data_IF_579788988487
#
_entry.id   IF_579788988487
#
_cell.length_a   1.000
_cell.length_b   1.000
_cell.length_c   1.000
_cell.angle_alpha   90.00
_cell.angle_beta   90.00
_cell.angle_gamma   90.00
#
_symmetry.space_group_name_H-M   'P 1'
#
loop_
_entity.id
_entity.type
_entity.pdbx_description
1 polymer ?
#
# COMPACT_ATOMS: atom_id res chain seq x y z
N UNK A 1 -25.02 34.36 45.89
CA UNK A 1 -24.52 33.58 45.09
C UNK A 1 -23.74 34.58 43.66
N UNK A 2 -22.42 34.45 44.23
CA UNK A 2 -21.72 35.85 43.43
C UNK A 2 -21.82 35.08 41.42
N UNK A 3 -22.49 35.40 40.90
CA UNK A 3 -22.59 35.21 39.77
C UNK A 3 -21.15 35.06 38.23
N UNK A 4 -20.16 35.82 39.60
CA UNK A 4 -18.73 35.19 38.76
C UNK A 4 -18.42 34.21 38.97
N UNK A 5 -18.53 33.10 40.03
CA UNK A 5 -18.47 31.69 40.19
C UNK A 5 -18.68 30.78 39.60
N UNK A 6 -19.96 31.33 38.73
CA UNK A 6 -20.26 30.19 37.24
C UNK A 6 -19.48 30.45 35.85
N UNK A 7 -19.26 31.71 35.84
CA UNK A 7 -19.05 32.42 34.37
C UNK A 7 -17.33 31.96 33.78
N UNK A 8 -16.59 32.24 35.25
CA UNK A 8 -15.45 31.39 34.84
C UNK A 8 -15.24 29.84 34.52
N UNK A 9 -15.94 29.23 34.88
CA UNK A 9 -15.95 27.71 34.69
C UNK A 9 -16.36 27.56 32.72
N UNK A 10 -17.19 28.23 33.05
CA UNK A 10 -17.98 28.40 31.74
C UNK A 10 -17.05 28.31 30.48
N UNK A 11 -16.50 30.01 31.03
CA UNK A 11 -15.71 30.64 29.95
C UNK A 11 -14.23 29.49 29.80
N UNK A 12 -13.88 28.56 30.68
CA UNK A 12 -13.00 28.09 31.00
C UNK A 12 -13.05 26.44 29.84
N UNK A 13 -14.50 26.24 30.03
CA UNK A 13 -14.64 24.95 29.44
C UNK A 13 -15.30 26.17 27.80
N UNK A 14 -15.40 26.77 27.65
CA UNK A 14 -15.55 27.36 26.23
C UNK A 14 -14.22 27.44 25.58
N UNK A 15 -13.28 28.18 26.08
CA UNK A 15 -11.62 27.94 25.98
C UNK A 15 -11.04 26.77 25.51
N UNK A 16 -10.94 26.06 26.45
CA UNK A 16 -10.88 24.19 26.13
C UNK A 16 -11.35 23.71 24.92
N UNK A 17 -12.92 24.12 24.97
CA UNK A 17 -13.73 23.36 23.72
C UNK A 17 -13.40 23.87 22.77
N UNK A 18 -13.08 25.36 22.32
CA UNK A 18 -12.91 25.67 21.67
C UNK A 18 -11.30 25.77 20.92
N UNK A 19 -10.74 25.50 21.73
CA UNK A 19 -9.70 24.79 21.28
C UNK A 19 -8.58 23.58 21.05
N UNK A 20 -9.65 22.76 21.82
CA UNK A 20 -9.87 21.36 20.95
C UNK A 20 -10.13 21.40 19.70
N UNK A 21 -11.45 22.25 19.62
CA UNK A 21 -12.31 21.77 18.23
C UNK A 21 -11.02 22.62 17.07
N UNK A 22 -10.41 23.58 17.24
CA UNK A 22 -9.53 24.02 16.14
C UNK A 22 -8.39 23.01 15.96
N UNK A 23 -7.86 22.53 17.15
CA UNK A 23 -6.68 21.34 17.18
C UNK A 23 -7.70 20.57 16.16
N UNK A 24 -8.39 20.14 16.45
CA UNK A 24 -9.47 19.00 15.23
C UNK A 24 -9.60 19.42 14.16
N UNK A 25 -9.70 20.29 13.47
CA UNK A 25 -9.88 20.54 12.13
C UNK A 25 -8.98 20.21 11.27
N UNK A 26 -7.63 19.78 11.98
CA UNK A 26 -7.07 19.47 10.97
C UNK A 26 -6.22 19.92 10.29
N UNK A 27 -5.25 19.62 9.12
CA UNK A 27 -4.34 20.38 8.25
C UNK A 27 -5.25 20.32 6.44
N UNK A 28 -5.33 21.36 5.84
CA UNK A 28 -5.82 21.48 4.62
C UNK A 28 -4.03 21.61 3.52
N UNK A 29 -4.55 21.10 2.55
CA UNK A 29 -3.37 20.79 1.46
C UNK A 29 -3.41 22.69 0.67
N UNK A 30 -2.41 22.84 0.47
CA UNK A 30 -1.99 24.36 -0.04
C UNK A 30 -1.39 24.16 -0.92
N UNK A 31 -0.86 23.11 -1.36
CA UNK A 31 0.58 23.09 -2.59
C UNK A 31 -0.50 23.27 -3.89
N UNK A 32 -0.10 23.56 -5.35
CA UNK A 32 -1.10 23.06 -6.59
C UNK A 32 -0.69 21.80 -7.15
N UNK A 33 -2.43 21.21 -7.74
CA UNK A 33 -2.49 19.85 -8.08
C UNK A 33 -0.93 19.66 -8.67
N UNK A 34 -0.75 18.04 -8.09
CA UNK A 34 0.76 17.80 -8.87
C UNK A 34 2.37 18.31 -8.18
N UNK A 35 2.10 18.94 -7.78
CA UNK A 35 3.54 20.07 -7.19
C UNK A 35 3.95 19.03 -6.63
N UNK A 36 3.58 18.14 -5.28
CA UNK A 36 4.15 17.09 -5.23
C UNK A 36 4.69 16.05 -5.51
N UNK A 37 4.64 15.73 -6.80
CA UNK A 37 4.89 14.61 -7.76
C UNK A 37 6.07 14.66 -8.31
N UNK A 38 6.63 13.48 -9.03
CA UNK A 38 7.62 13.67 -9.80
C UNK A 38 9.06 13.41 -9.23
N UNK A 39 10.01 13.68 -9.69
CA UNK A 39 11.74 13.44 -9.40
C UNK A 39 12.02 14.32 -8.37
N UNK A 40 11.41 15.96 -9.00
CA UNK A 40 11.58 17.27 -8.09
C UNK A 40 10.28 17.86 -7.16
N UNK A 41 9.84 16.99 -6.40
CA UNK A 41 8.51 17.69 -5.34
C UNK A 41 8.78 18.92 -4.81
N UNK A 42 7.82 19.74 -5.17
CA UNK A 42 8.02 20.49 -3.61
C UNK A 42 7.44 20.39 -2.48
N UNK A 43 8.43 20.76 -1.69
CA UNK A 43 8.55 20.80 -0.27
C UNK A 43 7.68 22.29 0.42
N UNK A 44 7.07 22.00 1.68
CA UNK A 44 6.38 22.73 2.62
C UNK A 44 7.30 23.13 3.88
N UNK A 45 6.75 23.82 4.70
CA UNK A 45 7.56 23.80 6.26
C UNK A 45 6.73 22.44 6.82
N UNK A 46 7.19 21.47 7.62
CA UNK A 46 6.34 21.11 8.11
C UNK A 46 5.49 21.35 9.33
N UNK A 47 4.51 21.42 9.34
CA UNK A 47 3.38 21.26 10.10
C UNK A 47 2.90 20.09 11.30
N UNK A 48 3.43 20.14 12.51
CA UNK A 48 3.38 19.17 13.50
C UNK A 48 1.98 19.05 14.05
N UNK A 49 1.61 18.07 13.99
CA UNK A 49 -0.09 17.90 14.22
C UNK A 49 0.19 17.01 15.66
N UNK A 50 -0.68 17.41 16.91
CA UNK A 50 -0.71 17.03 17.64
C UNK A 50 -2.28 15.97 17.93
N UNK A 51 -3.21 16.03 17.19
CA UNK A 51 -4.03 15.29 16.49
C UNK A 51 -4.22 15.16 15.22
N UNK A 52 -4.22 13.93 14.54
CA UNK A 52 -3.82 14.17 13.17
C UNK A 52 -5.27 14.24 12.17
N UNK A 53 -5.07 14.98 11.33
CA UNK A 53 -6.22 15.46 10.25
C UNK A 53 -6.83 14.15 10.01
N UNK A 54 -8.05 13.66 10.18
CA UNK A 54 -8.64 12.70 10.21
C UNK A 54 -10.05 13.21 8.68
N UNK A 55 -9.58 12.80 7.95
CA UNK A 55 -10.48 12.80 6.40
C UNK A 55 -11.13 11.46 5.70
N UNK A 56 -11.60 10.71 6.50
CA UNK A 56 -11.96 9.11 5.80
C UNK A 56 -13.18 9.51 4.90
N UNK A 57 -12.69 8.92 3.58
CA UNK A 57 -13.98 8.32 2.37
C UNK A 57 -14.73 7.47 3.14
N UNK A 58 -16.12 7.62 3.32
CA UNK A 58 -16.84 6.55 3.67
C UNK A 58 -17.20 5.53 1.90
N UNK A 59 -16.99 4.17 2.30
CA UNK A 59 -17.69 3.65 1.78
C UNK A 59 -19.19 3.19 1.44
N UNK A 60 -18.79 3.32 -0.15
CA UNK A 60 -20.00 3.55 -0.78
C UNK A 60 -20.06 1.98 -1.97
N UNK A 61 -19.92 1.35 -1.96
CA UNK A 61 -19.97 0.07 -2.58
C UNK A 61 -20.77 0.50 -4.18
N UNK A 62 -19.87 0.00 -5.03
CA UNK A 62 -20.18 -0.51 -6.69
C UNK A 62 -21.81 -0.52 -6.65
N UNK A 63 -22.18 -0.15 -7.51
CA UNK A 63 -23.87 -0.54 -7.77
C UNK A 63 -23.47 -1.17 -9.11
N UNK A 64 -24.67 -2.41 -9.10
CA UNK A 64 -24.42 -2.84 -10.95
C UNK A 64 -23.94 -2.00 -11.86
N UNK A 65 -23.17 -2.11 -13.08
CA UNK A 65 -22.98 -1.78 -13.84
C UNK A 65 -22.29 -0.16 -14.08
N UNK A 66 -21.96 -0.15 -12.45
CA UNK A 66 -20.85 0.90 -12.13
C UNK A 66 -19.49 0.56 -12.34
N UNK A 67 -18.82 1.43 -12.92
CA UNK A 67 -17.31 0.70 -12.61
C UNK A 67 -16.26 2.17 -12.51
N UNK A 68 -14.85 1.74 -12.60
CA UNK A 68 -14.01 3.00 -12.40
C UNK A 68 -14.06 3.93 -13.74
N UNK A 69 -13.45 4.99 -13.57
CA UNK A 69 -13.02 5.76 -15.14
C UNK A 69 -11.74 5.60 -15.89
N UNK A 70 -11.68 4.67 -16.93
CA UNK A 70 -10.42 4.49 -17.62
C UNK A 70 -9.84 5.79 -18.43
N UNK A 71 -8.41 6.18 -18.37
CA UNK A 71 -8.17 7.23 -19.10
C UNK A 71 -8.53 7.07 -20.67
N UNK A 72 -7.86 8.11 -21.61
CA UNK A 72 -8.78 8.14 -22.89
C UNK A 72 -8.04 7.31 -23.97
N UNK A 73 -8.59 6.10 -24.64
CA UNK A 73 -8.30 5.01 -25.37
C UNK A 73 -7.86 3.74 -24.32
N UNK A 74 -8.46 3.95 -23.23
CA UNK A 74 -8.82 2.79 -22.52
C UNK A 74 -9.98 2.76 -22.16
N UNK A 75 -10.64 0.60 -21.62
CA UNK A 75 -11.41 0.39 -21.29
C UNK A 75 -11.44 -0.53 -20.28
N UNK A 76 -12.06 -0.44 -18.85
CA UNK A 76 -12.37 -1.36 -17.81
C UNK A 76 -13.46 -1.56 -17.72
N UNK A 77 -13.49 -3.15 -17.16
CA UNK A 77 -14.84 -3.88 -16.97
C UNK A 77 -14.19 -5.10 -15.62
N UNK A 78 -15.42 -5.88 -14.91
CA UNK A 78 -15.11 -6.19 -14.18
C UNK A 78 -14.50 -7.89 -14.29
N UNK A 79 -13.31 -7.86 -13.75
CA UNK A 79 -12.60 -9.63 -14.09
C UNK A 79 -13.42 -10.59 -12.71
N UNK A 80 -13.56 -9.97 -11.52
CA UNK A 80 -14.34 -10.93 -10.76
C UNK A 80 -14.86 -10.24 -9.76
N UNK A 81 -15.93 -10.38 -9.01
CA UNK A 81 -16.49 -9.53 -7.79
C UNK A 81 -17.19 -10.55 -6.93
N UNK A 82 -17.67 -10.03 -5.64
CA UNK A 82 -17.72 -10.52 -4.68
C UNK A 82 -16.80 -10.99 -3.97
N UNK A 83 -15.66 -11.10 -3.82
CA UNK A 83 -14.52 -11.13 -3.26
C UNK A 83 -14.14 -10.01 -1.76
N UNK A 84 -13.58 -10.89 -0.93
CA UNK A 84 -13.36 -10.54 0.53
C UNK A 84 -12.34 -9.64 1.16
N UNK A 85 -12.36 -8.71 0.57
CA UNK A 85 -10.46 -7.59 0.50
C UNK A 85 -10.03 -7.98 -0.02
N UNK A 86 -10.11 -8.28 -1.24
CA UNK A 86 -8.83 -8.61 -2.31
C UNK A 86 -7.95 -7.66 -2.33
N UNK A 87 -6.97 -8.59 -2.04
CA UNK A 87 -5.25 -7.26 -1.97
C UNK A 87 -4.08 -7.49 -3.04
N UNK A 88 -3.19 -8.69 -2.72
CA UNK A 88 -2.15 -8.65 -3.13
C UNK A 88 -2.72 -9.92 -4.68
N UNK A 89 -2.14 -9.95 -5.33
CA UNK A 89 -2.21 -10.58 -6.82
C UNK A 89 -1.39 -11.88 -7.24
N UNK A 90 -1.26 -12.38 -7.59
CA UNK A 90 0.07 -13.40 -8.34
C UNK A 90 -0.45 -13.48 -9.73
N UNK A 91 -0.18 -13.76 -10.49
CA UNK A 91 -0.09 -14.47 -11.87
C UNK A 91 0.54 -15.81 -11.95
N UNK A 92 -0.19 -16.98 -12.07
CA UNK A 92 0.52 -18.22 -12.26
C UNK A 92 1.11 -18.15 -13.75
N UNK A 93 1.84 -19.24 -14.40
CA UNK A 93 2.53 -19.51 -15.48
C UNK A 93 1.60 -19.99 -16.16
N UNK A 94 -0.15 -20.73 -15.71
CA UNK A 94 -1.24 -21.48 -16.84
C UNK A 94 -1.98 -19.77 -17.03
N UNK A 95 -1.80 -19.03 -16.18
CA UNK A 95 -2.67 -17.43 -16.67
C UNK A 95 -3.62 -17.45 -15.40
N UNK A 96 -3.61 -18.72 -14.45
CA UNK A 96 -4.30 -18.23 -13.33
C UNK A 96 -3.95 -17.27 -12.75
N UNK A 97 -4.97 -16.21 -11.94
CA UNK A 97 -4.50 -15.35 -10.99
C UNK A 97 -5.12 -15.81 -9.85
N UNK A 98 -4.23 -15.20 -8.54
CA UNK A 98 -4.53 -15.80 -7.05
C UNK A 98 -3.97 -14.91 -6.27
N UNK A 99 -5.40 -14.61 -5.59
CA UNK A 99 -5.45 -13.17 -5.18
C UNK A 99 -5.71 -13.50 -3.38
N UNK A 100 -4.69 -12.81 -2.67
CA UNK A 100 -4.99 -12.92 -1.62
C UNK A 100 -6.09 -11.87 -1.08
N UNK A 101 -7.17 -12.81 -0.01
CA UNK A 101 -8.65 -12.03 0.45
C UNK A 101 -8.00 -11.87 1.98
N UNK A 102 -7.87 -10.63 2.29
CA UNK A 102 -7.49 -10.07 3.71
C UNK A 102 -7.21 -9.10 4.19
N UNK A 103 -6.90 -8.94 5.49
CA UNK A 103 -6.95 -7.68 6.50
C UNK A 103 -6.38 -7.54 7.57
N UNK A 104 -5.77 -6.95 8.29
CA UNK A 104 -4.93 -6.43 9.23
C UNK A 104 -5.63 -7.73 10.11
N UNK A 105 -4.66 -8.66 11.21
CA UNK A 105 -4.90 -9.41 12.13
C UNK A 105 -6.12 -8.10 13.35
N UNK A 106 -6.53 -9.13 13.85
CA UNK A 106 -7.61 -8.64 14.89
C UNK A 106 -6.66 -7.93 16.06
N UNK A 107 -7.50 -6.35 16.34
CA UNK A 107 -6.34 -5.14 16.75
C UNK A 107 -7.04 -5.58 18.63
N UNK A 108 -6.24 -5.06 19.75
CA UNK A 108 -7.10 -4.64 20.91
C UNK A 108 -8.56 -3.92 20.93
N UNK A 109 -9.81 -4.07 21.48
CA UNK A 109 -10.84 -3.24 21.60
C UNK A 109 -10.97 -2.42 22.59
N UNK A 110 -10.29 -2.99 24.02
CA UNK A 110 -9.85 -1.84 24.70
C UNK A 110 -9.26 -0.57 24.46
N UNK A 111 -10.31 0.65 25.44
CA UNK A 111 -9.67 2.10 25.65
C UNK A 111 -10.71 2.94 24.63
N UNK A 112 -11.04 3.85 24.78
CA UNK A 112 -11.66 4.99 24.28
C UNK A 112 -10.98 5.47 22.96
N UNK A 113 -9.68 5.79 22.81
CA UNK A 113 -9.10 5.86 21.81
C UNK A 113 -9.29 4.74 20.71
N UNK A 114 -9.04 3.36 21.35
CA UNK A 114 -9.20 2.45 19.99
C UNK A 114 -10.75 1.96 19.67
N UNK A 115 -11.50 2.81 20.20
CA UNK A 115 -12.87 2.72 19.91
C UNK A 115 -12.88 3.69 18.86
N UNK A 116 -13.07 4.61 19.02
CA UNK A 116 -12.83 6.00 18.51
C UNK A 116 -11.79 5.21 16.63
N UNK A 117 -11.02 4.80 17.06
CA UNK A 117 -10.13 4.69 15.51
C UNK A 117 -10.99 3.31 14.69
N UNK A 118 -11.66 2.27 15.89
CA UNK A 118 -12.20 1.11 14.93
C UNK A 118 -13.06 1.80 14.45
N UNK A 119 -13.86 2.67 14.80
CA UNK A 119 -15.09 3.29 14.47
C UNK A 119 -14.79 3.58 12.85
N UNK A 120 -13.50 4.61 12.90
CA UNK A 120 -13.17 5.58 11.92
C UNK A 120 -12.88 4.46 10.87
N UNK A 121 -11.75 3.20 11.51
CA UNK A 121 -11.28 1.99 10.35
C UNK A 121 -13.08 1.35 9.92
N UNK A 122 -13.53 1.29 10.60
CA UNK A 122 -15.07 0.80 9.96
C UNK A 122 -15.83 1.55 8.73
N UNK A 123 -15.67 2.39 9.47
CA UNK A 123 -16.02 3.96 8.18
C UNK A 123 -15.31 3.54 6.70
N UNK A 124 -13.89 3.67 6.74
CA UNK A 124 -13.46 3.29 5.87
C UNK A 124 -12.74 2.15 4.98
N UNK A 125 -14.29 0.76 5.70
CA UNK A 125 -14.19 -0.34 4.94
C UNK A 125 -13.17 -1.32 5.64
N UNK A 126 -12.53 -0.72 6.25
CA UNK A 126 -10.89 -1.69 6.81
C UNK A 126 -11.04 -2.59 7.96
N UNK A 127 -12.79 -1.98 8.63
CA UNK A 127 -12.77 -3.06 9.61
C UNK A 127 -13.26 -4.36 9.74
N UNK A 128 -13.64 -4.88 8.71
CA UNK A 128 -13.87 -6.33 8.01
C UNK A 128 -12.72 -7.25 8.45
N UNK A 129 -13.45 -8.55 8.95
CA UNK A 129 -12.57 -9.18 9.21
C UNK A 129 -11.63 -9.81 8.22
N UNK A 130 -10.36 -10.10 8.54
CA UNK A 130 -9.42 -10.73 7.46
C UNK A 130 -10.09 -12.28 7.05
N UNK A 131 -10.48 -12.66 5.98
CA UNK A 131 -10.85 -13.79 5.07
C UNK A 131 -9.89 -14.84 5.47
N UNK A 132 -8.09 -14.23 5.23
CA UNK A 132 -7.16 -15.68 5.74
C UNK A 132 -6.76 -16.47 4.84
N UNK A 133 -7.54 -16.32 3.04
CA UNK A 133 -7.53 -16.96 2.34
C UNK A 133 -6.75 -16.62 0.81
N UNK A 134 -6.19 -17.57 0.42
CA UNK A 134 -6.05 -17.03 -1.19
C UNK A 134 -7.14 -17.44 -2.26
N UNK A 135 -7.66 -16.85 -3.35
CA UNK A 135 -8.87 -17.52 -3.75
C UNK A 135 -7.93 -17.30 -5.20
N UNK A 136 -8.23 -18.32 -5.95
CA UNK A 136 -7.43 -18.77 -7.67
C UNK A 136 -9.10 -18.31 -8.24
N UNK A 137 -8.80 -17.16 -9.18
CA UNK A 137 -9.34 -16.85 -10.43
C UNK A 137 -8.97 -17.66 -11.71
N UNK A 138 -9.59 -18.07 -12.59
CA UNK A 138 -9.59 -18.49 -13.76
C UNK A 138 -10.15 -17.80 -15.07
N UNK A 139 -10.15 -17.62 -15.94
CA UNK A 139 -10.59 -17.04 -17.20
C UNK A 139 -10.62 -18.56 -18.47
N UNK A 140 -11.30 -19.04 -18.59
CA UNK A 140 -11.17 -20.42 -19.14
C UNK A 140 -11.43 -19.98 -20.65
N UNK A 141 -12.48 -19.51 -21.03
CA UNK A 141 -12.68 -19.09 -22.41
C UNK A 141 -12.04 -18.08 -22.92
N UNK A 142 -11.47 -17.10 -22.05
CA UNK A 142 -10.80 -15.63 -22.31
C UNK A 142 -11.64 -14.76 -22.50
N UNK A 143 -13.09 -14.48 -22.11
CA UNK A 143 -13.63 -13.62 -22.28
C UNK A 143 -13.02 -12.17 -21.38
N UNK A 144 -12.18 -12.24 -20.60
CA UNK A 144 -11.88 -11.38 -19.80
C UNK A 144 -12.64 -11.27 -18.60
N UNK A 145 -13.20 -12.34 -18.11
CA UNK A 145 -13.66 -12.71 -16.67
C UNK A 145 -13.62 -14.02 -16.20
N UNK A 146 -13.76 -13.99 -14.96
CA UNK A 146 -13.18 -15.49 -14.44
C UNK A 146 -14.36 -16.05 -14.07
N UNK A 147 -14.39 -17.37 -14.79
CA UNK A 147 -15.22 -18.48 -14.44
C UNK A 147 -15.13 -19.42 -13.31
N UNK A 148 -14.09 -19.47 -12.80
CA UNK A 148 -13.91 -20.56 -12.20
C UNK A 148 -13.32 -19.18 -10.60
N UNK A 149 -13.50 -19.68 -9.32
CA UNK A 149 -13.68 -18.65 -8.34
C UNK A 149 -13.59 -19.62 -7.24
N UNK A 150 -12.34 -19.93 -6.67
CA UNK A 150 -12.02 -21.05 -5.78
C UNK A 150 -11.09 -20.60 -4.22
N UNK A 151 -11.56 -21.29 -3.01
CA UNK A 151 -10.78 -20.75 -2.49
C UNK A 151 -9.54 -21.78 -2.42
N UNK A 152 -8.28 -21.23 -2.84
CA UNK A 152 -7.10 -21.64 -3.37
C UNK A 152 -6.19 -22.47 -2.08
N UNK A 153 -6.13 -21.64 -0.96
CA UNK A 153 -5.72 -21.60 0.38
C UNK A 153 -6.07 -20.94 1.25
N UNK A 154 -6.72 -21.78 2.20
CA UNK A 154 -7.37 -21.09 3.48
C UNK A 154 -6.71 -21.46 5.00
N UNK A 155 -6.66 -20.86 5.95
CA UNK A 155 -6.35 -21.28 7.24
C UNK A 155 -5.42 -20.16 7.46
N UNK A 156 -4.37 -19.28 6.72
CA UNK A 156 -3.61 -18.45 6.63
C UNK A 156 -3.75 -17.08 7.58
N UNK A 157 -2.59 -16.26 8.25
CA UNK A 157 -2.61 -15.54 8.99
C UNK A 157 -2.37 -14.27 8.68
N UNK A 158 -3.70 -13.59 8.10
CA UNK A 158 -3.63 -12.16 7.35
C UNK A 158 -2.30 -11.92 5.97
N UNK A 159 -2.92 -13.22 5.00
CA UNK A 159 -1.68 -13.35 4.24
C UNK A 159 -1.50 -11.68 3.03
N UNK A 160 -0.10 -11.74 2.46
CA UNK A 160 -0.27 -10.76 1.40
C UNK A 160 0.47 -10.89 0.52
N UNK A 161 2.08 -11.29 0.32
CA UNK A 161 3.06 -11.43 -0.46
C UNK A 161 3.01 -12.89 -1.28
N UNK A 162 2.86 -12.86 -2.39
CA UNK A 162 3.06 -14.18 -2.78
C UNK A 162 4.44 -14.57 -3.68
N UNK A 163 5.05 -15.78 -4.03
CA UNK A 163 5.48 -15.68 -4.90
C UNK A 163 5.96 -17.40 -5.52
N UNK A 164 5.80 -17.53 -6.51
CA UNK A 164 5.58 -19.03 -7.55
C UNK A 164 7.21 -19.28 -7.23
N UNK A 165 7.83 -20.29 -7.01
CA UNK A 165 9.44 -20.84 -7.64
C UNK A 165 9.50 -22.17 -7.98
N UNK A 166 9.52 -23.07 -8.99
CA UNK A 166 9.54 -23.82 -9.78
C UNK A 166 8.07 -24.64 -9.14
N UNK A 167 7.78 -25.48 -8.51
CA UNK A 167 6.94 -26.37 -7.77
C UNK A 167 6.05 -25.91 -6.77
N UNK A 168 6.69 -24.66 -5.78
CA UNK A 168 6.83 -24.16 -4.80
C UNK A 168 5.75 -22.65 -4.59
N UNK A 169 4.59 -22.80 -4.28
CA UNK A 169 4.02 -21.35 -4.02
C UNK A 169 4.76 -20.92 -2.51
N UNK A 170 5.28 -19.49 -2.40
CA UNK A 170 5.69 -18.94 -1.00
C UNK A 170 4.46 -18.05 -0.95
N UNK A 171 4.05 -18.14 0.47
CA UNK A 171 3.19 -17.44 1.04
C UNK A 171 3.62 -16.30 2.08
N UNK A 172 3.80 -14.84 2.21
CA UNK A 172 3.91 -14.13 3.02
C UNK A 172 2.74 -13.93 4.29
N UNK A 173 2.56 -14.24 5.34
CA UNK A 173 1.22 -14.00 6.06
C UNK A 173 2.43 -12.82 6.97
N UNK A 174 1.43 -12.39 8.14
CA UNK A 174 1.84 -11.32 8.47
C UNK A 174 3.17 -11.57 9.78
N UNK A 175 3.20 -12.96 9.81
CA UNK A 175 4.10 -13.40 11.18
C UNK A 175 5.31 -14.32 10.30
N UNK A 176 4.88 -14.91 8.99
CA UNK A 176 5.63 -16.20 8.86
C UNK A 176 5.51 -16.36 7.06
N UNK A 177 6.97 -16.48 6.70
CA UNK A 177 6.81 -16.67 5.50
C UNK A 177 6.71 -18.36 5.50
N UNK A 178 5.71 -18.79 4.57
CA UNK A 178 5.09 -20.11 4.33
C UNK A 178 5.52 -20.50 3.02
N UNK A 179 5.66 -22.02 2.82
CA UNK A 179 5.74 -22.69 1.54
C UNK A 179 4.72 -24.05 1.41
N UNK A 180 4.52 -23.76 -0.02
CA UNK A 180 3.37 -25.26 -0.17
C UNK A 180 4.10 -25.64 -1.66
N UNK A 181 3.22 -26.77 -1.67
CA UNK A 181 3.56 -27.50 -2.77
C UNK A 181 2.62 -27.05 -4.07
N UNK A 182 3.08 -26.83 -5.27
CA UNK A 182 1.96 -26.00 -6.20
C UNK A 182 2.50 -27.26 -7.18
N UNK A 183 0.87 -27.50 -7.99
CA UNK A 183 1.08 -28.27 -9.26
C UNK A 183 0.09 -27.26 -10.33
N UNK A 184 0.51 -27.34 -11.36
CA UNK A 184 -0.01 -26.31 -12.54
C UNK A 184 -1.39 -27.18 -12.80
N UNK A 185 -2.43 -25.58 -12.92
CA UNK A 185 -3.83 -26.50 -13.05
C UNK A 185 -4.41 -26.68 -11.89
N UNK A 186 -3.85 -27.11 -10.63
CA UNK A 186 -4.73 -27.20 -9.71
C UNK A 186 -5.84 -26.02 -8.87
N UNK A 187 -6.99 -26.08 -8.65
CA UNK A 187 -7.46 -25.13 -8.08
C UNK A 187 -7.91 -25.44 -6.82
N UNK A 188 -7.04 -26.21 -5.85
CA UNK A 188 -6.92 -26.34 -4.25
C UNK A 188 -5.86 -26.73 -3.91
N UNK A 189 -5.06 -26.21 -3.26
CA UNK A 189 -3.51 -26.82 -2.34
C UNK A 189 -4.57 -27.13 -0.69
N UNK A 190 -4.46 -28.51 -0.48
CA UNK A 190 -5.16 -29.23 1.30
C UNK A 190 -3.81 -30.12 1.56
N UNK A 191 -2.59 -29.86 0.77
CA UNK A 191 -1.29 -29.88 1.83
C UNK A 191 -0.73 -29.07 2.85
N UNK A 192 -0.96 -29.19 4.34
CA UNK A 192 -0.36 -28.50 4.93
C UNK A 192 0.75 -27.53 4.59
N UNK A 193 1.32 -26.39 4.90
CA UNK A 193 2.37 -25.39 4.77
C UNK A 193 3.79 -26.04 5.35
N UNK A 194 4.85 -25.82 5.07
CA UNK A 194 5.89 -25.45 5.67
C UNK A 194 6.60 -23.96 6.38
N UNK A 195 6.92 -23.91 7.80
CA UNK A 195 7.02 -22.75 7.89
C UNK A 195 8.42 -22.32 7.50
N UNK A 196 9.17 -21.56 6.51
CA UNK A 196 10.49 -21.28 6.67
C UNK A 196 11.23 -20.35 7.30
N UNK A 197 10.19 -19.41 7.50
CA UNK A 197 11.13 -18.07 8.43
C UNK A 197 10.13 -17.43 9.54
N UNK A 198 10.38 -17.25 10.51
CA UNK A 198 9.56 -15.61 11.39
C UNK A 198 9.95 -14.50 10.63
N UNK A 199 8.36 -13.90 10.58
CA UNK A 199 8.59 -12.48 10.23
C UNK A 199 8.27 -11.50 11.69
N UNK A 200 8.84 -10.34 11.12
CA UNK A 200 7.91 -9.46 12.32
C UNK A 200 6.66 -9.26 12.72
N UNK A 201 5.71 -9.54 13.97
CA UNK A 201 4.55 -9.22 13.92
C UNK A 201 4.49 -8.65 14.77
N UNK A 202 5.28 -7.68 15.84
CA UNK A 202 4.66 -7.90 17.50
C UNK A 202 3.83 -6.35 17.78
N UNK A 203 2.77 -7.03 18.22
CA UNK A 203 1.87 -5.74 18.46
C UNK A 203 2.39 -4.31 18.96
N UNK A 204 1.87 -3.05 18.29
CA UNK A 204 0.21 -2.74 17.76
C UNK A 204 0.55 -3.38 15.52
N UNK A 205 1.79 -4.02 15.24
CA UNK A 205 1.89 -4.02 14.39
C UNK A 205 1.01 -3.43 13.03
N UNK A 206 1.34 -1.92 13.49
CA UNK A 206 0.34 -1.16 12.38
C UNK A 206 0.53 -1.58 11.23
N UNK A 207 1.80 -1.46 10.30
CA UNK A 207 2.18 -2.25 8.94
C UNK A 207 2.35 -3.59 9.23
N UNK A 208 1.11 -4.60 9.03
CA UNK A 208 0.77 -5.56 9.21
C UNK A 208 1.55 -6.32 7.53
N UNK A 209 1.46 -5.85 6.67
CA UNK A 209 1.36 -6.38 5.60
C UNK A 209 3.05 -6.88 5.02
N UNK A 210 3.21 -8.11 4.20
CA UNK A 210 4.19 -8.21 4.31
C UNK A 210 4.48 -8.65 2.34
N UNK A 211 4.61 -7.66 1.82
CA UNK A 211 4.57 -7.34 0.96
C UNK A 211 6.11 -8.75 0.13
N UNK A 212 5.80 -9.39 -1.23
CA UNK A 212 7.09 -10.11 -1.72
C UNK A 212 7.19 -10.31 -2.93
N UNK A 213 8.42 -10.45 -3.60
CA UNK A 213 8.87 -10.73 -5.03
C UNK A 213 9.89 -11.96 -5.29
N UNK A 214 10.29 -12.49 -6.40
CA UNK A 214 10.78 -13.18 -6.86
C UNK A 214 11.94 -13.29 -7.45
N UNK A 215 13.40 -13.10 -7.18
CA UNK A 215 13.71 -12.73 -8.01
C UNK A 215 14.37 -13.66 -8.84
N UNK A 216 14.63 -13.79 -9.95
CA UNK A 216 15.00 -14.68 -11.34
C UNK A 216 16.06 -15.54 -10.79
N UNK A 217 16.64 -15.37 -9.91
CA UNK A 217 17.87 -16.39 -8.90
C UNK A 217 17.04 -17.25 -8.40
N UNK A 218 15.59 -16.96 -7.79
CA UNK A 218 14.93 -17.65 -6.77
C UNK A 218 15.35 -17.55 -5.51
N UNK A 219 16.24 -16.14 -5.28
CA UNK A 219 15.73 -15.41 -3.50
C UNK A 219 14.17 -14.41 -3.68
N UNK A 220 14.14 -14.62 -2.51
CA UNK A 220 12.90 -14.02 -1.98
C UNK A 220 13.30 -12.82 -1.54
N UNK A 221 12.56 -11.23 -2.02
CA UNK A 221 12.64 -9.93 -1.37
C UNK A 221 11.36 -9.33 -0.85
N UNK A 222 11.12 -9.15 0.66
CA UNK A 222 9.78 -9.16 1.30
C UNK A 222 10.56 -8.13 1.86
N UNK A 223 9.38 -6.97 1.83
CA UNK A 223 8.81 -5.64 2.14
C UNK A 223 8.34 -5.73 3.44
N UNK A 224 8.23 -5.35 5.11
CA UNK A 224 7.89 -5.02 5.84
C UNK A 224 7.96 -4.03 6.51
N UNK A 225 6.84 -3.04 6.45
CA UNK A 225 6.91 -1.47 7.42
C UNK A 225 6.84 -1.62 8.72
N UNK A 226 7.13 -0.58 9.11
CA UNK A 226 7.24 -0.02 10.51
C UNK A 226 6.53 -0.28 11.80
N UNK A 227 6.57 -0.54 13.13
CA UNK A 227 5.52 -0.85 13.80
C UNK A 227 4.51 0.41 13.78
N UNK A 228 5.15 1.34 13.63
CA UNK A 228 4.52 2.65 14.18
C UNK A 228 4.76 3.74 13.35
N UNK A 229 4.42 4.87 13.62
CA UNK A 229 4.78 5.98 12.44
C UNK A 229 5.63 6.83 12.63
N UNK A 230 6.41 7.21 13.95
CA UNK A 230 7.96 7.64 13.72
C UNK A 230 8.47 6.75 14.86
N UNK A 231 8.35 5.71 15.41
CA UNK A 231 8.68 5.01 16.36
C UNK A 231 8.49 5.26 17.79
N UNK A 232 7.47 5.99 17.64
CA UNK A 232 6.89 6.52 19.24
C UNK A 232 6.58 5.66 20.07
N UNK A 233 6.54 3.87 19.90
CA UNK A 233 6.37 2.97 20.58
C UNK A 233 8.09 2.45 21.19
N UNK A 234 8.78 3.30 21.01
CA UNK A 234 10.22 2.78 21.36
C UNK A 234 10.81 1.84 19.97
N UNK A 235 11.85 2.26 19.74
CA UNK A 235 12.72 2.17 18.58
C UNK A 235 13.13 0.30 18.50
N UNK A 236 13.20 0.02 20.00
CA UNK A 236 13.29 -1.68 20.07
C UNK A 236 12.14 -2.33 19.44
N UNK A 237 11.02 -2.05 19.46
CA UNK A 237 10.03 -2.24 18.42
C UNK A 237 10.18 -2.16 17.03
N UNK A 238 10.63 -1.07 16.76
CA UNK A 238 11.49 -1.13 14.84
C UNK A 238 11.92 -2.35 14.82
N UNK A 239 12.50 -3.00 15.31
CA UNK A 239 13.76 -3.62 14.99
C UNK A 239 13.25 -5.36 14.07
N UNK A 240 13.91 -5.20 13.00
CA UNK A 240 14.24 -6.26 11.59
C UNK A 240 12.65 -5.54 10.96
N UNK A 241 12.49 -3.64 11.20
CA UNK A 241 11.31 -3.31 10.60
C UNK A 241 11.63 -2.28 9.40
N UNK A 242 10.87 -1.72 8.86
CA UNK A 242 11.25 -0.59 7.45
C UNK A 242 12.17 -0.85 6.82
N UNK A 243 12.17 -2.31 6.40
CA UNK A 243 13.24 -2.55 5.70
C UNK A 243 12.60 -3.84 4.42
N UNK A 244 13.51 -3.86 3.56
CA UNK A 244 13.31 -4.75 2.59
C UNK A 244 14.20 -6.01 3.17
N UNK A 245 13.42 -7.33 3.41
CA UNK A 245 14.59 -8.19 3.73
C UNK A 245 14.98 -9.31 2.06
N UNK A 246 16.20 -9.70 1.97
CA UNK A 246 16.48 -10.83 1.36
C UNK A 246 16.67 -12.16 1.53
N UNK A 247 15.96 -12.86 1.29
CA UNK A 247 15.60 -14.46 1.30
C UNK A 247 15.75 -15.35 0.54
N UNK A 248 16.57 -16.69 1.24
CA UNK A 248 17.03 -17.89 0.71
C UNK A 248 16.20 -18.73 0.75
N UNK A 249 14.89 -19.06 0.50
CA UNK A 249 13.70 -20.38 0.63
C UNK A 249 14.03 -21.51 0.89
N UNK A 250 15.40 -21.72 0.38
CA UNK A 250 15.99 -23.12 0.56
C UNK A 250 16.44 -23.93 1.64
N UNK A 251 17.50 -22.78 2.25
CA UNK A 251 17.84 -22.78 3.80
C UNK A 251 17.08 -21.93 4.66
N UNK A 252 16.42 -20.75 4.30
CA UNK A 252 15.34 -19.86 5.75
C UNK A 252 16.82 -18.86 5.62
N UNK A 253 18.02 -18.96 5.24
CA UNK A 253 18.88 -17.99 5.39
C UNK A 253 18.21 -16.08 5.13
N UNK A 254 18.26 -15.21 5.90
CA UNK A 254 17.91 -14.09 5.61
C UNK A 254 18.66 -12.94 5.70
N UNK A 255 18.96 -12.13 5.11
CA UNK A 255 19.27 -10.45 5.87
C UNK A 255 18.47 -9.31 5.09
N UNK A 256 18.75 -8.01 5.91
CA UNK A 256 18.56 -7.09 5.59
C UNK A 256 19.37 -6.80 4.01
N UNK A 257 18.07 -6.32 3.01
CA UNK A 257 18.49 -5.75 1.98
C UNK A 257 18.52 -4.34 1.66
N UNK A 258 17.66 -3.74 2.83
CA UNK A 258 18.01 -2.43 2.64
C UNK A 258 16.76 -2.24 3.93
N UNK A 259 17.08 -0.83 4.16
CA UNK A 259 16.58 0.06 5.53
C UNK A 259 16.07 1.56 5.24
N UNK A 260 15.20 1.55 6.24
CA UNK A 260 14.57 3.47 6.38
C UNK A 260 13.70 3.40 5.75
N UNK A 261 13.13 2.20 4.98
CA UNK A 261 12.12 2.67 4.09
C UNK A 261 10.43 2.17 4.68
N UNK A 262 9.93 3.18 5.47
CA UNK A 262 8.98 3.27 6.72
C UNK A 262 7.90 2.33 6.04
N UNK A 263 6.99 2.03 4.88
CA UNK A 263 6.18 0.60 4.42
C UNK A 263 6.34 0.61 3.62
N UNK A 264 7.49 -0.36 2.95
CA UNK A 264 7.50 -1.08 1.51
C UNK A 264 6.67 -1.81 1.08
N UNK A 265 5.37 -1.40 -0.06
CA UNK A 265 4.38 -2.46 -0.28
C UNK A 265 4.91 -3.11 -1.12
N UNK A 266 4.46 -1.87 -2.74
CA UNK A 266 4.78 -2.77 -3.69
C UNK A 266 6.04 -2.97 -3.95
N UNK A 267 6.37 -4.30 -4.35
CA UNK A 267 7.62 -4.61 -4.77
C UNK A 267 7.80 -5.55 -6.36
N UNK A 268 8.89 -4.68 -7.11
CA UNK A 268 9.21 -5.68 -8.68
C UNK A 268 10.19 -5.09 -9.12
N UNK A 269 10.85 -6.08 -9.98
CA UNK A 269 12.49 -5.75 -10.36
C UNK A 269 11.67 -5.35 -11.50
N UNK A 270 12.72 -4.47 -11.90
CA UNK A 270 12.69 -3.53 -13.35
C UNK A 270 13.03 -4.21 -14.36
N UNK A 271 12.23 -4.42 -15.44
CA UNK A 271 12.38 -5.93 -16.81
C UNK A 271 14.14 -5.52 -17.89
N UNK A 272 14.38 -4.17 -17.56
CA UNK A 272 15.98 -3.96 -18.50
C UNK A 272 16.75 -3.48 -17.62
N UNK A 273 17.04 -3.36 -16.70
CA UNK A 273 18.02 -3.01 -15.48
C UNK A 273 18.19 -4.41 -14.36
N UNK A 274 16.81 -5.26 -14.51
CA UNK A 274 17.22 -5.89 -13.45
C UNK A 274 16.91 -5.60 -12.29
N UNK A 275 16.76 -3.99 -12.01
CA UNK A 275 16.98 -3.52 -10.35
C UNK A 275 15.44 -3.94 -9.99
N UNK A 276 15.83 -4.20 -8.38
CA UNK A 276 14.32 -3.72 -7.43
C UNK A 276 13.75 -2.64 -7.11
N UNK A 277 12.40 -2.73 -7.60
CA UNK A 277 11.70 -1.30 -7.01
C UNK A 277 10.97 -1.51 -6.62
N UNK A 278 10.34 -0.41 -5.66
CA UNK A 278 9.55 -0.02 -4.48
C UNK A 278 8.80 1.10 -4.31
N UNK A 279 7.42 0.65 -3.85
CA UNK A 279 6.55 2.21 -3.41
C UNK A 279 6.54 1.65 -1.98
N UNK A 280 6.75 2.93 -1.25
CA UNK A 280 6.62 3.54 -0.04
C UNK A 280 5.99 4.53 0.39
N UNK A 281 5.05 3.83 1.55
CA UNK A 281 4.20 4.82 2.14
C UNK A 281 4.94 5.79 3.48
N UNK A 282 4.92 6.67 2.96
CA UNK A 282 5.62 7.78 4.42
C UNK A 282 5.07 7.96 5.51
N UNK A 283 5.24 8.70 6.39
CA UNK A 283 5.22 8.83 7.77
C UNK A 283 4.20 10.24 7.83
N UNK A 284 2.88 10.17 8.71
CA UNK A 284 1.92 11.16 8.48
C UNK A 284 1.96 11.91 9.82
N UNK A 285 1.68 13.46 10.18
CA UNK A 285 1.30 14.34 11.42
C UNK A 285 2.57 14.89 10.64
N UNK A 286 3.01 15.50 9.70
CA UNK A 286 3.68 16.83 9.23
C UNK A 286 2.75 17.63 8.61
N UNK A 287 1.52 17.77 8.37
CA UNK A 287 0.58 18.63 7.42
C UNK A 287 0.47 17.61 6.24
N UNK A 288 -0.89 18.22 5.99
CA UNK A 288 -1.41 17.88 4.51
C UNK A 288 -0.56 17.69 3.16
N UNK A 289 0.34 18.63 3.28
CA UNK A 289 1.26 18.85 2.32
C UNK A 289 3.08 18.08 2.20
N UNK A 290 3.09 17.06 3.61
CA UNK A 290 4.19 16.19 3.55
C UNK A 290 3.87 14.80 4.62
N UNK A 291 4.30 13.71 3.99
CA UNK A 291 5.76 13.69 3.14
C UNK A 291 4.91 13.02 1.76
N UNK A 292 5.50 13.55 1.11
CA UNK A 292 5.39 12.24 -0.06
C UNK A 292 6.06 11.14 -0.33
N UNK A 293 4.75 10.26 -0.21
CA UNK A 293 4.76 8.89 -0.71
C UNK A 293 5.65 8.75 -1.98
N UNK A 294 6.36 7.58 -2.19
CA UNK A 294 7.21 7.40 -3.01
C UNK A 294 7.50 6.32 -3.93
N UNK A 295 8.18 6.28 -5.03
CA UNK A 295 8.39 5.28 -5.74
C UNK A 295 10.22 5.24 -5.94
N UNK A 296 10.72 3.89 -5.82
CA UNK A 296 12.43 4.35 -5.28
C UNK A 296 12.84 3.07 -5.97
N UNK A 297 13.90 3.22 -6.53
CA UNK A 297 15.02 2.29 -6.87
C UNK A 297 15.26 1.59 -5.48
N UNK A 298 15.52 0.32 -4.55
CA UNK A 298 16.00 -0.16 -3.72
C UNK A 298 17.01 -0.45 -4.32
N UNK A 299 18.34 -0.48 -2.84
CA UNK A 299 19.87 -0.95 -3.18
C UNK A 299 20.38 -1.46 -1.94
N UNK A 300 21.03 -2.67 -2.40
CA UNK A 300 21.51 -3.25 -1.49
C UNK A 300 22.45 -2.48 -0.34
N UNK A 301 22.25 -2.35 1.14
CA UNK A 301 22.84 -1.26 2.26
C UNK A 301 22.66 0.05 2.05
N UNK A 302 21.95 0.49 1.46
CA UNK A 302 21.00 1.48 1.60
C UNK A 302 20.24 1.79 2.44
N UNK A 303 20.31 2.82 3.22
CA UNK A 303 18.81 3.48 4.05
C UNK A 303 18.36 4.70 3.49
N UNK A 304 17.01 4.63 3.45
CA UNK A 304 15.89 5.83 2.84
C UNK A 304 15.60 6.75 4.30
N UNK A 305 15.78 6.72 5.36
CA UNK A 305 15.86 7.59 6.26
C UNK A 305 14.96 7.22 7.51
N UNK A 306 13.95 6.59 7.49
CA UNK A 306 13.05 6.60 8.55
C UNK A 306 13.68 5.69 9.50
N UNK A 307 13.72 5.80 10.60
CA UNK A 307 12.64 7.12 11.25
C UNK A 307 12.99 8.93 11.45
N UNK A 308 14.39 8.92 11.19
CA UNK A 308 14.82 10.24 11.54
C UNK A 308 15.49 10.89 10.49
N UNK A 309 15.06 10.73 9.32
CA UNK A 309 14.74 11.54 8.02
C UNK A 309 14.12 11.12 6.99
N UNK A 310 13.69 11.92 6.15
CA UNK A 310 12.49 12.04 5.31
C UNK A 310 13.24 12.38 3.94
N UNK A 311 12.62 12.08 2.55
CA UNK A 311 13.21 12.35 1.56
C UNK A 311 14.65 12.74 1.18
N UNK A 312 15.34 11.72 1.89
CA UNK A 312 17.18 12.15 1.50
C UNK A 312 17.34 13.26 2.38
N UNK A 313 17.06 13.49 3.39
CA UNK A 313 18.03 14.12 4.42
C UNK A 313 17.23 15.35 5.35
N UNK A 314 15.96 15.32 4.78
CA UNK A 314 15.09 16.49 6.04
C UNK A 314 14.89 15.77 6.80
N UNK A 315 14.85 16.07 8.25
CA UNK A 315 15.25 15.56 9.77
C UNK A 315 13.62 15.59 9.93
N UNK A 316 13.94 14.44 10.40
CA UNK A 316 12.50 14.05 11.67
C UNK A 316 12.60 15.05 12.92
N UNK A 317 12.40 16.05 13.44
CA UNK A 317 12.83 16.43 14.74
C UNK A 317 11.69 16.03 15.96
N UNK A 318 10.93 15.04 15.77
CA UNK A 318 9.89 14.18 16.57
C UNK A 318 10.24 13.34 17.04
N UNK A 319 11.65 12.51 16.24
CA UNK A 319 12.25 10.67 16.57
C UNK A 319 13.04 11.56 18.01
N UNK A 320 13.25 10.63 18.97
CA UNK A 320 14.43 10.61 19.85
C UNK A 320 14.69 9.52 20.11
N UNK A 321 16.27 9.49 20.60
CA UNK A 321 17.13 10.70 19.72
C UNK A 321 17.48 10.98 18.72
N UNK A 322 17.84 12.00 18.46
CA UNK A 322 18.34 12.59 17.25
C UNK A 322 19.52 11.97 16.54
N UNK A 323 19.60 11.79 15.62
CA UNK A 323 20.53 11.18 14.55
C UNK A 323 21.15 11.78 13.49
N UNK A 324 21.97 13.31 13.94
CA UNK A 324 22.55 13.91 12.68
C UNK A 324 22.95 13.69 11.26
N UNK A 325 23.69 12.28 12.46
CA UNK A 325 25.11 11.83 11.72
C UNK A 325 24.63 10.62 10.79
N UNK A 326 23.54 10.49 10.62
CA UNK A 326 22.63 9.37 9.31
C UNK A 326 22.43 10.21 8.69
N UNK A 327 22.26 11.32 8.31
CA UNK A 327 21.89 12.21 7.36
C UNK A 327 22.61 12.16 5.96
N UNK A 328 23.72 11.80 6.30
CA UNK A 328 24.52 11.86 5.24
C UNK A 328 24.58 11.04 4.33
N UNK A 329 24.35 10.01 5.08
CA UNK A 329 23.86 8.40 4.21
C UNK A 329 22.70 7.85 4.02
N UNK A 330 21.86 9.11 4.10
CA UNK A 330 20.35 8.75 3.45
C UNK A 330 20.09 9.00 2.55
N UNK A 331 19.42 8.01 1.80
CA UNK A 331 19.60 7.71 0.15
C UNK A 331 18.16 8.64 0.24
N UNK A 332 18.58 9.63 -1.31
CA UNK A 332 16.81 10.20 -1.57
C UNK A 332 16.28 9.28 -2.47
N UNK A 333 14.88 9.43 -2.21
CA UNK A 333 14.12 8.15 -3.03
C UNK A 333 13.84 9.09 -5.02
N UNK A 334 13.60 8.16 -5.59
CA UNK A 334 13.85 8.67 -7.02
C UNK A 334 12.94 9.24 -7.69
N UNK A 335 11.62 8.99 -7.05
CA UNK A 335 9.90 9.81 -7.67
C UNK A 335 8.59 10.12 -6.36
N UNK A 336 8.52 10.74 -6.60
CA UNK A 336 7.59 11.47 -5.32
C UNK A 336 6.36 10.79 -6.06
N UNK A 337 5.44 9.93 -5.17
CA UNK A 337 4.09 9.80 -5.88
C UNK A 337 2.55 10.81 -5.29
N UNK A 338 2.91 11.77 -4.88
CA UNK A 338 2.26 12.47 -4.13
C UNK A 338 2.37 12.46 -2.78
N UNK A 339 1.71 13.36 -1.89
CA UNK A 339 1.50 13.63 -0.33
C UNK A 339 -0.05 12.45 0.21
N UNK A 340 0.44 11.61 1.01
CA UNK A 340 -0.73 10.56 1.46
C UNK A 340 -1.29 9.84 0.27
N UNK A 341 -1.04 9.43 -0.53
CA UNK A 341 -1.55 8.94 -1.65
C UNK A 341 -2.19 7.20 -1.04
N UNK A 342 -0.91 6.70 -0.51
CA UNK A 342 -1.25 5.03 -0.27
C UNK A 342 -0.22 4.26 -1.45
N UNK A 343 0.60 4.45 -2.28
CA UNK A 343 0.83 3.52 -2.98
C UNK A 343 1.07 2.28 -2.34
N UNK A 344 0.18 1.34 -2.97
CA UNK A 344 0.40 -0.42 -2.49
C UNK A 344 0.60 -1.13 -3.50
N UNK A 345 0.32 -1.39 -4.46
CA UNK A 345 0.60 -2.18 -5.91
C UNK A 345 1.70 -1.58 -6.88
N UNK A 346 2.64 -2.31 -7.25
CA UNK A 346 3.58 -1.99 -8.28
C UNK A 346 3.97 -3.22 -9.49
N UNK A 347 3.63 -2.45 -10.35
CA UNK A 347 4.18 -3.74 -12.11
C UNK A 347 4.53 -3.19 -13.00
N UNK A 348 5.52 -3.33 -13.32
CA UNK A 348 6.37 -2.90 -14.90
C UNK A 348 5.43 -3.05 -16.23
N UNK A 349 5.48 -1.97 -17.15
CA UNK A 349 4.67 -2.00 -18.12
C UNK A 349 4.95 -3.34 -19.03
N UNK A 350 5.71 -4.04 -18.88
CA UNK A 350 6.76 -5.24 -19.89
C UNK A 350 5.69 -6.45 -20.24
N UNK A 351 4.74 -6.67 -19.84
CA UNK A 351 3.44 -7.95 -19.78
C UNK A 351 1.72 -6.95 -19.71
N UNK A 352 2.45 -6.02 -19.82
CA UNK A 352 1.19 -5.02 -20.19
C UNK A 352 0.72 -4.49 -21.78
N UNK A 353 0.26 -4.79 -22.37
CA UNK A 353 -0.60 -4.63 -23.96
C UNK A 353 -1.53 -3.07 -23.57
N UNK A 354 -1.23 -2.00 -23.04
CA UNK A 354 -2.65 -0.97 -22.76
C UNK A 354 -2.23 0.06 -24.73
N UNK A 355 -0.90 0.23 -24.84
CA UNK A 355 -0.55 0.95 -26.27
C UNK A 355 -0.22 2.22 -25.33
N UNK A 356 0.82 2.77 -26.16
CA UNK A 356 1.57 4.49 -25.94
C UNK A 356 0.32 5.66 -25.01
N UNK A 357 0.53 5.92 -24.11
CA UNK A 357 1.69 6.39 -23.27
C UNK A 357 2.15 5.24 -22.38
N UNK A 358 1.84 4.07 -22.00
CA UNK A 358 2.24 3.18 -21.39
C UNK A 358 2.74 1.80 -21.86
N UNK A 359 3.74 1.96 -22.32
CA UNK A 359 4.67 1.34 -23.00
C UNK A 359 5.80 0.69 -22.09
N UNK A 360 6.69 2.18 -21.65
CA UNK A 360 8.04 1.62 -20.86
C UNK A 360 7.70 2.90 -19.14
N UNK A 361 7.40 1.72 -18.52
CA UNK A 361 7.00 2.14 -16.78
C UNK A 361 6.60 1.30 -15.93
N UNK A 362 6.27 2.18 -15.21
CA UNK A 362 5.49 1.10 -13.76
C UNK A 362 3.69 1.60 -13.47
N UNK A 363 3.02 0.90 -13.58
CA UNK A 363 1.89 1.12 -13.07
C UNK A 363 1.67 0.88 -11.45
N UNK A 364 0.99 1.49 -10.88
CA UNK A 364 0.90 2.17 -8.91
C UNK A 364 -0.52 2.10 -8.85
N UNK A 365 -0.73 1.49 -7.96
CA UNK A 365 -2.03 1.69 -7.08
C UNK A 365 -1.77 2.56 -6.28
N UNK A 366 -2.87 3.79 -6.21
CA UNK A 366 -2.74 4.59 -5.00
C UNK A 366 -4.12 4.64 -4.21
N UNK A 367 -4.04 3.24 -3.26
CA UNK A 367 -5.18 3.31 -2.63
C UNK A 367 -5.82 4.20 -2.10
N UNK A 368 -5.05 5.53 -1.60
CA UNK A 368 -5.60 6.89 -1.02
C UNK A 368 -5.56 6.87 0.24
N UNK A 369 -5.60 8.40 0.47
CA UNK A 369 -5.75 9.34 2.17
C UNK A 369 -6.64 8.81 2.77
N UNK A 370 -6.48 8.74 4.60
CA UNK A 370 -7.25 8.69 5.48
C UNK A 370 -7.30 10.31 6.29
N UNK A 371 -6.13 10.97 6.01
CA UNK A 371 -5.81 12.06 6.73
C UNK A 371 -5.02 13.67 6.11
N UNK A 372 -5.42 13.40 5.00
CA UNK A 372 -5.63 14.71 4.16
C UNK A 372 -6.56 15.16 3.45
N UNK A 373 -6.82 16.74 3.63
CA UNK A 373 -8.21 17.37 2.86
C UNK A 373 -7.14 18.11 1.66
N UNK A 374 -8.16 18.68 0.47
CA UNK A 374 -8.59 17.33 -0.12
C UNK A 374 -7.94 15.84 0.09
N UNK A 375 -9.04 15.04 -0.18
CA UNK A 375 -8.43 13.13 -0.26
C UNK A 375 -7.47 13.51 -1.60
N UNK A 376 -6.78 12.48 -1.39
CA UNK A 376 -5.68 12.16 -2.80
C UNK A 376 -5.51 10.96 -2.94
N UNK A 377 -4.87 10.43 -4.12
CA UNK A 377 -4.87 9.01 -4.51
C UNK A 377 -6.48 7.89 -4.40
N UNK A 378 -6.49 7.05 -4.66
CA UNK A 378 -8.12 6.74 -4.81
C UNK A 378 -7.91 6.40 -6.36
N UNK A 379 -6.83 6.37 -7.04
CA UNK A 379 -6.41 5.58 -8.56
C UNK A 379 -5.50 5.07 -8.96
N UNK A 380 -5.57 4.99 -10.13
CA UNK A 380 -4.53 3.70 -10.42
C UNK A 380 -3.46 5.18 -11.40
N UNK A 381 -2.08 4.95 -11.48
CA UNK A 381 -1.37 6.00 -11.99
C UNK A 381 -0.35 5.16 -12.64
N UNK A 382 0.47 5.47 -13.97
CA UNK A 382 1.52 5.12 -14.56
C UNK A 382 2.90 6.39 -14.30
N UNK A 383 3.76 5.90 -14.33
CA UNK A 383 5.00 6.53 -14.18
C UNK A 383 5.65 5.76 -15.58
N UNK A 384 5.91 6.74 -16.46
CA UNK A 384 7.33 6.32 -17.60
C UNK A 384 8.33 6.46 -17.12
N UNK A 385 9.06 5.76 -17.47
CA UNK A 385 10.16 5.08 -17.38
C UNK A 385 11.46 5.55 -18.45
N UNK A 386 12.57 5.54 -18.59
CA UNK A 386 13.87 6.15 -19.43
C UNK A 386 15.25 5.04 -19.10
N UNK A 387 15.05 4.48 -19.98
CA UNK A 387 16.29 3.62 -19.44
C UNK A 387 16.39 2.61 -18.62
N UNK A 388 15.36 2.20 -17.62
CA UNK A 388 15.10 1.68 -16.19
C UNK A 388 14.91 2.37 -15.48
N UNK A 389 15.54 3.77 -15.82
CA UNK A 389 15.10 4.44 -14.14
C UNK A 389 13.42 5.58 -15.00
N UNK A 390 13.01 6.39 -13.45
CA UNK A 390 11.80 6.72 -13.11
C UNK A 390 12.42 7.92 -14.25
N UNK A 391 11.13 8.32 -14.94
CA UNK A 391 11.38 9.91 -15.69
C UNK A 391 10.60 10.91 -15.45
N UNK A 392 11.05 11.90 -15.67
CA UNK A 392 11.26 13.41 -15.75
C UNK A 392 9.28 13.99 -15.95
N UNK A 393 8.88 12.93 -16.35
CA UNK A 393 7.35 13.76 -16.69
C UNK A 393 6.60 12.68 -14.94
N UNK A 394 5.16 13.63 -14.93
CA UNK A 394 4.60 14.04 -13.92
C UNK A 394 3.64 12.33 -14.29
N UNK A 395 3.30 11.69 -13.34
CA UNK A 395 2.77 10.63 -12.97
C UNK A 395 0.94 10.52 -14.47
N UNK A 396 0.60 9.75 -14.79
CA UNK A 396 -0.04 9.98 -16.15
C UNK A 396 -1.89 8.78 -14.98
N UNK A 397 -2.80 9.43 -15.47
CA UNK A 397 -3.89 8.87 -14.64
C UNK A 397 -4.67 7.44 -15.64
N UNK A 398 -4.45 6.06 -15.10
CA UNK A 398 -4.51 4.96 -15.73
C UNK A 398 -6.61 4.81 -15.50
N UNK A 399 -6.74 4.63 -13.80
CA UNK A 399 -8.22 4.46 -13.54
C UNK A 399 -8.70 5.71 -12.67
N UNK A 400 -9.44 5.83 -12.65
CA UNK A 400 -10.13 7.19 -11.70
C UNK A 400 -11.49 6.68 -11.22
N UNK A 401 -11.86 7.94 -10.19
CA UNK A 401 -13.84 7.57 -9.55
C UNK A 401 -13.91 7.12 -8.77
N UNK A 402 -12.91 6.24 -8.59
CA UNK A 402 -13.07 5.86 -7.02
C UNK A 402 -13.56 6.18 -5.98
N UNK A 403 -13.47 7.82 -5.94
CA UNK A 403 -14.38 8.77 -5.33
C UNK A 403 -15.57 9.32 -6.07
N UNK A 404 -16.50 9.52 -5.09
CA UNK A 404 -17.78 10.46 -5.56
C UNK A 404 -17.64 11.66 -5.95
N UNK A 405 -18.15 12.63 -6.20
CA UNK A 405 -18.15 13.84 -5.83
C UNK A 405 -18.39 14.15 -4.72
N UNK A 406 -18.97 13.51 -3.95
CA UNK A 406 -19.40 14.00 -2.02
C UNK A 406 -18.19 13.85 -1.61
N UNK A 407 -17.14 12.96 -1.80
CA UNK A 407 -15.81 12.16 -1.11
C UNK A 407 -16.09 11.12 -0.83
N UNK A 408 -16.94 10.11 -0.88
CA UNK A 408 -17.54 8.83 -0.73
C UNK A 408 -16.60 7.62 -1.68
N UNK A 409 -16.47 6.70 -1.02
CA UNK A 409 -15.50 5.90 -1.82
C UNK A 409 -15.87 4.81 -2.50
N UNK A 410 -16.25 4.40 -3.55
CA UNK A 410 -16.74 3.41 -4.54
C UNK A 410 -16.12 2.17 -4.13
N UNK A 411 -14.58 2.08 -4.00
CA UNK A 411 -13.36 1.56 -4.43
C UNK A 411 -12.52 2.50 -3.89
N UNK A 412 -11.32 1.33 -3.64
CA UNK A 412 -9.54 1.72 -2.98
C UNK A 412 -8.73 0.59 -3.86
N UNK A 413 -8.26 0.89 -4.96
CA UNK A 413 -6.88 0.47 -6.16
C UNK A 413 -5.88 -0.06 -4.81
N UNK A 414 -5.37 -1.19 -5.11
CA UNK A 414 -4.67 -1.98 -4.11
C UNK A 414 -3.75 -2.57 -4.66
N UNK A 415 -3.78 -3.51 -5.36
CA UNK A 415 -2.60 -4.41 -6.40
C UNK A 415 -2.68 -4.56 -7.65
N UNK A 416 -1.93 -4.23 -8.56
CA UNK A 416 -1.67 -4.34 -9.94
C UNK A 416 -1.41 -4.90 -10.45
N UNK A 417 -1.49 -5.76 -11.41
CA UNK A 417 -0.78 -6.98 -12.38
C UNK A 417 -1.21 -7.12 -13.87
N UNK A 418 -0.58 -7.96 -14.58
CA UNK A 418 -1.00 -8.02 -15.75
C UNK A 418 -2.03 -9.44 -15.67
N UNK A 419 -2.70 -9.34 -17.00
CA UNK A 419 -3.13 -10.52 -17.01
C UNK A 419 -2.41 -11.56 -18.25
N UNK A 420 -3.08 -12.83 -18.58
CA UNK A 420 -2.21 -13.92 -20.18
C UNK A 420 -2.29 -12.94 -20.86
N UNK A 421 -3.50 -12.43 -21.49
CA UNK A 421 -3.80 -11.31 -22.26
C UNK A 421 -3.16 -10.19 -22.34
N UNK A 422 -2.00 -9.85 -21.75
CA UNK A 422 -1.62 -8.21 -21.54
C UNK A 422 -2.53 -7.02 -20.73
N UNK A 423 -3.77 -7.53 -20.33
CA UNK A 423 -4.84 -6.27 -19.69
C UNK A 423 -3.94 -6.31 -18.12
N UNK A 424 -4.15 -4.87 -17.79
CA UNK A 424 -3.98 -4.82 -16.52
C UNK A 424 -5.06 -4.93 -15.50
N UNK A 425 -4.82 -5.99 -14.59
CA UNK A 425 -5.94 -6.14 -13.70
C UNK A 425 -5.50 -5.38 -12.22
N UNK A 426 -6.67 -4.64 -11.65
CA UNK A 426 -6.63 -4.01 -10.38
C UNK A 426 -7.42 -4.52 -9.36
N UNK A 427 -6.64 -4.87 -7.98
CA UNK A 427 -7.56 -5.03 -6.62
C UNK A 427 -8.28 -4.01 -6.52
N UNK A 428 -9.24 -4.01 -5.90
CA UNK A 428 -9.94 -3.48 -5.02
C UNK A 428 -10.63 -3.90 -3.88
N UNK A 429 -10.01 -3.51 -2.92
CA UNK A 429 -10.57 -3.94 -1.60
C UNK A 429 -11.47 -4.05 -0.96
N UNK A 430 -12.32 -2.58 -1.39
CA UNK A 430 -13.31 -2.11 -0.42
C UNK A 430 -14.68 -2.62 -1.14
N UNK A 431 -14.33 -2.34 -2.53
CA UNK A 431 -15.29 -2.58 -3.84
C UNK A 431 -15.68 -4.46 -3.96
N UNK A 432 -14.87 -4.87 -3.46
CA UNK A 432 -14.64 -6.81 -3.51
C UNK A 432 -14.68 -7.19 -5.07
N UNK A 433 -13.95 -6.40 -5.71
CA UNK A 433 -13.72 -6.52 -7.27
C UNK A 433 -12.30 -6.84 -7.54
N UNK A 434 -12.14 -7.61 -8.73
CA UNK A 434 -10.84 -7.11 -9.46
C UNK A 434 -11.37 -6.45 -11.13
N UNK A 435 -10.82 -5.34 -11.04
CA UNK A 435 -10.83 -4.30 -12.41
C UNK A 435 -9.95 -5.05 -13.23
N UNK A 436 -10.39 -5.25 -14.61
CA UNK A 436 -9.74 -5.30 -16.01
C UNK A 436 -9.77 -4.77 -16.94
N UNK A 437 -8.38 -3.66 -17.38
CA UNK A 437 -7.65 -2.77 -18.35
C UNK A 437 -7.54 -3.21 -19.15
N UNK A 438 -8.38 -2.67 -20.49
CA UNK A 438 -7.76 -2.87 -21.85
C UNK A 438 -7.48 -1.74 -22.60
N UNK A 439 -6.90 -1.86 -23.70
CA UNK A 439 -7.26 -0.79 -24.82
C UNK A 439 -8.62 -0.81 -25.11
N UNK A 440 -9.28 0.28 -25.35
CA UNK A 440 -10.40 0.37 -26.00
C UNK A 440 -10.61 -0.23 -27.45
N UNK A 441 -11.24 -0.35 -27.89
CA UNK A 441 -11.93 -1.56 -28.74
C UNK A 441 -11.88 -0.06 -30.06
#
# INVERSE_FOLDING_TARGET
>A
MNKHFIILPLVAIALVGGGFLYLAQGDTARLPAGADTGREPVFTSPRSEMIPTVNIAEVKPWKAGEKPVAAQGLAVERFAEGLAHPRSMLRLPNGDILVAETNSPPRPKDGIVQRVMNYLMDKAGAGVPSANRITLLRDTDKDGRADTKTAFLTGLNSPYGMALIGDTLYVANTDALMAFPYKEGDTKISTGGRKIIDLPAQSPNQHWTKSMVASPDGLLYIGVGSNSNIGENGLERERNRAVVFEVNPRNGYKRVFASGLRNPVGLAFEPKSGALWGVVNERDMLGADLVPDYLTRIEFGAFYGWPWNYWGGYEDRRVQPQRPEIREYTKRPDYALGNHVAPLGLTFADKVELGAPFIDGAFVGLHGSWNRKPAAGYKVVFVGFDDGEAGKAKPVDVLTGFLDKDGDAHGRPVDVTADAQGALLVSDDVGGIVWRVTKAQ
#
